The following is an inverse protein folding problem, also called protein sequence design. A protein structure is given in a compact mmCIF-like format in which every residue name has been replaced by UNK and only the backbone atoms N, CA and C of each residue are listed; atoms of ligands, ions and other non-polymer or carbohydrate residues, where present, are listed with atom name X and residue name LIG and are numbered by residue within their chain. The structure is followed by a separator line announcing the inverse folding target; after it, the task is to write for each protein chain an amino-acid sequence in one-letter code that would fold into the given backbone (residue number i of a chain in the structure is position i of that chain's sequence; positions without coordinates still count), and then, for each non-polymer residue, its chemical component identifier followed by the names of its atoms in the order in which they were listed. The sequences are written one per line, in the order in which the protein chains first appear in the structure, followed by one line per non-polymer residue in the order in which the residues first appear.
data_IF_694339941594
#
_entry.id   IF_694339941594
#
_cell.length_a   1.000
_cell.length_b   1.000
_cell.length_c   1.000
_cell.angle_alpha   90.00
_cell.angle_beta   90.00
_cell.angle_gamma   90.00
#
_symmetry.space_group_name_H-M   'P 1'
#
loop_
_entity.id
_entity.type
_entity.pdbx_description
1 polymer ?
#
# COMPACT_ATOMS: atom_id res chain seq x y z
N UNK A 1 25.70 -2.83 -3.28
CA UNK A 1 24.52 -3.61 -3.82
C UNK A 1 23.65 -2.85 -5.15
N UNK A 2 23.75 -3.55 -6.64
CA UNK A 2 23.39 -2.42 -7.18
C UNK A 2 22.09 -2.03 -7.73
N UNK A 3 21.88 -0.85 -8.67
CA UNK A 3 20.40 -0.50 -9.17
C UNK A 3 20.13 -1.73 -10.11
N UNK A 4 20.05 -2.71 -9.64
CA UNK A 4 19.53 -3.89 -10.54
C UNK A 4 18.18 -4.03 -10.01
N UNK A 5 17.21 -3.84 -10.95
CA UNK A 5 15.67 -3.91 -11.05
C UNK A 5 15.41 -5.08 -11.58
N UNK A 6 16.33 -5.94 -12.35
CA UNK A 6 15.77 -7.19 -13.35
C UNK A 6 15.00 -8.50 -12.72
N UNK A 7 14.72 -8.10 -11.21
CA UNK A 7 13.82 -9.49 -10.51
C UNK A 7 13.19 -8.67 -9.15
N UNK A 8 12.19 -8.12 -9.13
CA UNK A 8 11.72 -7.59 -7.95
C UNK A 8 10.32 -7.26 -8.03
N UNK A 9 10.04 -7.07 -6.98
CA UNK A 9 8.62 -6.80 -6.45
C UNK A 9 8.52 -5.06 -5.99
N UNK A 10 7.31 -4.67 -6.71
CA UNK A 10 6.67 -3.33 -6.41
C UNK A 10 5.60 -3.63 -5.67
N UNK A 11 5.93 -3.59 -4.06
CA UNK A 11 4.37 -2.73 -3.02
C UNK A 11 3.58 -1.62 -3.45
N UNK A 12 2.52 -1.09 -4.69
CA UNK A 12 2.37 0.36 -4.80
C UNK A 12 0.93 0.04 -3.94
N UNK A 13 1.14 1.47 -2.44
CA UNK A 13 0.21 1.78 -1.89
C UNK A 13 -0.16 3.04 -1.66
N UNK A 14 -1.01 3.09 -1.98
CA UNK A 14 -1.72 4.91 -2.49
C UNK A 14 -3.05 5.05 -1.76
N UNK A 15 -3.92 6.36 -1.70
CA UNK A 15 -5.16 6.39 -1.98
C UNK A 15 -5.90 5.65 -3.00
N UNK A 16 -5.47 5.58 -4.27
CA UNK A 16 -6.57 5.37 -5.36
C UNK A 16 -5.73 3.90 -5.71
N UNK A 17 -4.61 3.44 -5.10
CA UNK A 17 -4.14 2.19 -5.55
C UNK A 17 -3.49 1.35 -4.35
N UNK A 18 -3.88 0.09 -4.59
CA UNK A 18 -3.06 -1.26 -3.64
C UNK A 18 -2.65 -2.53 -4.84
N UNK A 19 -1.84 -2.32 -5.18
CA UNK A 19 -0.89 -3.56 -6.42
C UNK A 19 0.18 -4.22 -5.56
N UNK A 20 0.33 -5.39 -6.40
CA UNK A 20 1.64 -5.96 -6.39
C UNK A 20 1.80 -6.27 -7.94
N UNK A 21 3.18 -5.47 -8.05
CA UNK A 21 4.16 -5.37 -9.50
C UNK A 21 5.20 -6.41 -9.49
N UNK A 22 5.26 -6.75 -10.90
CA UNK A 22 6.83 -7.70 -10.76
C UNK A 22 7.36 -6.87 -11.65
N UNK A 23 8.48 -6.29 -11.38
CA UNK A 23 9.18 -5.34 -12.53
C UNK A 23 10.26 -6.29 -12.70
N UNK A 24 10.81 -6.23 -14.30
CA UNK A 24 11.50 -6.85 -14.78
C UNK A 24 12.66 -5.72 -15.15
N UNK A 25 12.53 -4.50 -15.05
CA UNK A 25 13.22 -3.65 -15.17
C UNK A 25 13.35 -2.05 -15.26
N UNK A 26 13.82 -1.18 -15.62
CA UNK A 26 13.49 0.29 -16.05
C UNK A 26 13.15 0.36 -17.12
N UNK A 27 11.87 0.78 -17.40
CA UNK A 27 11.44 0.75 -19.32
C UNK A 27 10.96 -0.40 -19.53
N UNK A 28 11.02 -1.43 -19.02
CA UNK A 28 10.17 -2.86 -19.13
C UNK A 28 9.02 -2.98 -18.88
N UNK A 29 7.65 -3.61 -19.21
CA UNK A 29 6.48 -3.79 -19.05
C UNK A 29 6.70 -4.65 -17.87
N UNK A 30 5.51 -4.00 -16.79
CA UNK A 30 5.31 -4.65 -15.19
C UNK A 30 4.18 -5.81 -15.63
N UNK A 31 4.66 -6.44 -14.78
CA UNK A 31 3.29 -7.16 -14.41
C UNK A 31 2.69 -7.20 -13.19
N UNK A 32 1.17 -6.93 -13.44
CA UNK A 32 0.22 -6.77 -12.66
C UNK A 32 0.24 -8.22 -11.66
N UNK A 33 0.65 -8.56 -10.50
CA UNK A 33 0.48 -9.90 -10.11
C UNK A 33 -1.03 -9.89 -8.93
N UNK A 34 -1.43 -8.94 -8.03
CA UNK A 34 -2.64 -8.73 -7.94
C UNK A 34 -2.97 -7.11 -7.34
N UNK A 35 -3.93 -6.63 -7.23
CA UNK A 35 -4.63 -5.46 -6.76
C UNK A 35 -5.69 -5.85 -6.17
N UNK A 36 -6.10 -4.41 -5.17
CA UNK A 36 -7.37 -4.20 -4.43
C UNK A 36 -8.87 -4.58 -5.18
N UNK A 37 -9.73 -5.65 -4.76
CA UNK A 37 -10.91 -5.71 -5.44
C UNK A 37 -11.75 -4.65 -4.89
N UNK A 38 -11.57 -4.02 -3.74
CA UNK A 38 -12.83 -3.46 -3.33
C UNK A 38 -11.87 -1.91 -3.39
N UNK A 39 -11.97 -1.20 -2.10
CA UNK A 39 -11.31 -0.07 -1.55
C UNK A 39 -9.88 0.36 -1.43
N UNK A 40 -8.82 0.65 -2.06
CA UNK A 40 -7.27 1.05 -2.14
C UNK A 40 -7.09 1.41 -0.45
N UNK A 41 -6.43 0.47 0.09
CA UNK A 41 -5.60 1.14 1.02
C UNK A 41 -5.63 2.31 2.21
N UNK A 42 -5.92 3.18 1.26
CA UNK A 42 -5.35 4.94 1.49
C UNK A 42 -6.55 5.10 1.81
N UNK A 43 -7.63 4.99 0.82
CA UNK A 43 -9.02 4.94 0.99
C UNK A 43 -10.00 4.60 2.21
N UNK A 44 -9.01 3.20 2.66
CA UNK A 44 -9.38 2.28 3.89
C UNK A 44 -9.31 3.46 5.25
N UNK A 45 -7.65 3.94 5.15
CA UNK A 45 -7.71 4.90 6.11
C UNK A 45 -8.66 6.14 6.26
N UNK A 46 -8.71 6.90 5.42
CA UNK A 46 -9.51 8.14 5.12
C UNK A 46 -11.21 7.38 5.52
N UNK A 47 -11.36 6.46 5.30
CA UNK A 47 -12.75 5.80 5.95
C UNK A 47 -13.20 5.88 7.53
N UNK A 48 -12.11 4.81 7.52
CA UNK A 48 -12.07 4.46 8.71
C UNK A 48 -12.03 5.84 9.66
N UNK A 49 -10.91 6.68 9.25
CA UNK A 49 -10.72 8.28 10.31
C UNK A 49 -11.77 8.58 10.06
N UNK A 50 -12.88 9.12 8.97
CA UNK A 50 -14.46 9.60 8.93
C UNK A 50 -15.34 9.02 9.75
N UNK A 51 -15.19 7.27 9.75
CA UNK A 51 -15.61 7.00 10.71
C UNK A 51 -15.80 6.95 12.54
N UNK A 52 -14.61 7.13 12.95
CA UNK A 52 -13.80 7.73 14.36
C UNK A 52 -14.13 8.70 14.58
N UNK A 53 -14.26 10.21 13.67
CA UNK A 53 -14.30 11.47 13.62
C UNK A 53 -13.35 12.01 13.40
N UNK A 54 -12.34 11.28 12.92
CA UNK A 54 -10.76 12.14 13.15
C UNK A 54 -10.56 13.05 11.75
N UNK A 55 -11.39 13.35 10.87
CA UNK A 55 -10.87 14.45 9.96
C UNK A 55 -9.78 13.51 8.84
N UNK A 56 -9.54 14.54 8.02
CA UNK A 56 -8.85 13.86 6.54
C UNK A 56 -7.88 15.22 6.12
N UNK A 57 -6.56 14.03 5.71
CA UNK A 57 -6.56 13.09 5.54
C UNK A 57 -6.28 11.71 6.50
N UNK A 58 -6.85 11.01 6.31
CA UNK A 58 -6.91 9.88 7.85
C UNK A 58 -5.86 9.11 7.87
N UNK A 59 -5.29 8.95 6.60
CA UNK A 59 -3.71 8.14 7.35
C UNK A 59 -2.51 8.16 8.28
N UNK A 60 -2.30 9.84 8.30
CA UNK A 60 -1.17 10.51 8.55
C UNK A 60 -1.92 10.47 10.28
N UNK A 61 -3.24 10.89 10.37
CA UNK A 61 -4.16 11.09 11.57
C UNK A 61 -3.88 10.02 12.63
N UNK A 62 -4.53 8.89 11.72
CA UNK A 62 -4.64 7.35 12.03
C UNK A 62 -2.94 7.27 13.21
N UNK A 63 -2.43 6.72 11.57
CA UNK A 63 -0.79 6.35 12.23
C UNK A 63 -0.18 7.42 13.51
N UNK A 64 -0.23 8.47 13.81
CA UNK A 64 -0.14 9.50 14.80
C UNK A 64 -0.96 8.82 16.12
N UNK A 65 -1.87 8.47 16.21
CA UNK A 65 -2.92 7.91 17.17
C UNK A 65 -2.51 6.31 17.54
N UNK A 66 -1.89 5.80 16.63
CA UNK A 66 -2.05 4.08 16.13
C UNK A 66 -0.49 4.30 17.45
N UNK A 67 0.35 4.97 17.42
CA UNK A 67 1.34 4.95 17.70
C UNK A 67 1.64 5.15 19.65
N UNK A 68 0.53 5.76 20.04
CA UNK A 68 0.16 5.86 21.19
C UNK A 68 -1.02 4.54 21.96
N UNK A 69 -1.50 3.54 20.77
CA UNK A 69 -2.09 2.70 21.29
C UNK A 69 -1.90 0.92 21.38
N UNK A 70 -2.31 -0.35 21.63
CA UNK A 70 -1.99 -1.28 21.18
C UNK A 70 -2.21 -2.08 20.00
N UNK A 71 -1.61 -2.30 19.22
CA UNK A 71 -2.33 -3.00 17.69
C UNK A 71 -2.58 -4.47 18.38
N UNK A 72 -2.32 -5.48 19.15
CA UNK A 72 -2.85 -6.52 19.57
C UNK A 72 -4.37 -5.97 20.47
N UNK A 73 -4.73 -5.14 21.24
CA UNK A 73 -6.23 -4.69 21.41
C UNK A 73 -7.56 -5.21 21.14
N UNK A 74 -7.50 -5.28 19.97
CA UNK A 74 -8.28 -5.70 18.96
C UNK A 74 -8.42 -6.70 17.73
N UNK A 75 -8.80 -7.84 17.71
CA UNK A 75 -8.19 -8.86 16.55
C UNK A 75 -9.29 -8.18 15.22
N UNK A 76 -9.05 -7.78 14.87
CA UNK A 76 -9.20 -7.01 13.58
C UNK A 76 -9.46 -7.89 12.43
N UNK A 77 -9.91 -8.39 11.19
CA UNK A 77 -9.88 -9.43 10.11
C UNK A 77 -9.06 -9.02 9.20
N UNK A 78 -8.05 -9.64 8.42
CA UNK A 78 -7.19 -9.86 7.82
C UNK A 78 -7.94 -10.37 6.37
N UNK A 79 -8.08 -9.36 5.35
CA UNK A 79 -9.22 -10.06 4.32
C UNK A 79 -7.89 -10.55 3.15
N UNK A 80 -8.66 -11.65 2.79
CA UNK A 80 -7.73 -12.64 1.74
C UNK A 80 -7.15 -13.38 1.61
N UNK A 81 -6.56 -13.74 2.99
CA UNK A 81 -5.60 -14.12 3.96
C UNK A 81 -5.49 -16.12 3.72
N UNK A 82 -6.80 -16.19 3.71
CA UNK A 82 -7.23 -17.67 3.30
C UNK A 82 -6.51 -18.49 2.38
N UNK A 83 -6.84 -19.86 2.61
CA UNK A 83 -6.03 -21.09 1.55
C UNK A 83 -6.71 -20.91 0.27
N UNK A 84 -7.38 -20.38 -0.15
CA UNK A 84 -8.73 -20.24 -1.57
C UNK A 84 -8.69 -19.29 -1.67
N UNK A 85 -8.54 -17.90 -0.98
CA UNK A 85 -8.67 -16.55 -1.67
C UNK A 85 -7.11 -16.36 -2.49
N UNK A 86 -7.48 -15.34 -3.53
CA UNK A 86 -6.70 -14.96 -4.09
C UNK A 86 -5.20 -14.50 -3.50
N UNK A 87 -4.20 -15.79 -4.39
CA UNK A 87 -2.81 -15.15 -3.89
C UNK A 87 -2.17 -13.65 -3.13
N UNK A 88 -2.53 -12.96 -4.40
CA UNK A 88 -1.95 -11.38 -4.22
C UNK A 88 -3.43 -10.49 -3.98
N UNK A 89 -4.23 -10.38 -4.39
CA UNK A 89 -5.30 -9.47 -4.54
C UNK A 89 -5.84 -8.99 -2.90
N UNK A 90 -6.06 -7.51 -2.76
CA UNK A 90 -6.51 -7.30 -1.24
C UNK A 90 -8.37 -6.97 -1.58
N UNK A 91 -8.32 -6.93 -0.67
CA UNK A 91 -9.44 -6.38 0.13
C UNK A 91 -9.96 -5.90 1.47
N UNK A 92 -10.24 -4.64 1.51
CA UNK A 92 -10.26 -4.05 2.59
C UNK A 92 -11.74 -3.28 3.68
N UNK A 93 -12.59 -3.56 2.38
CA UNK A 93 -14.43 -3.29 3.22
C UNK A 93 -14.89 -4.12 3.99
N UNK A 94 -14.16 -5.47 4.14
CA UNK A 94 -14.47 -5.86 5.05
C UNK A 94 -14.19 -5.83 6.53
N UNK A 95 -12.54 -5.17 6.58
CA UNK A 95 -12.13 -4.52 7.67
C UNK A 95 -12.86 -3.40 8.39
N UNK A 96 -13.30 -2.17 6.95
CA UNK A 96 -13.81 -1.16 7.59
C UNK A 96 -15.14 -1.68 7.96
N UNK A 97 -16.17 -2.26 7.76
CA UNK A 97 -17.29 -2.92 8.43
C UNK A 97 -17.02 -3.77 9.66
N UNK A 98 -15.92 -4.25 9.98
CA UNK A 98 -15.29 -4.61 10.92
C UNK A 98 -15.30 -3.44 11.96
N UNK A 99 -14.16 -2.24 12.15
CA UNK A 99 -14.28 -1.11 12.60
C UNK A 99 -15.58 -0.39 13.03
N UNK A 100 -16.74 -0.64 12.10
CA UNK A 100 -18.21 0.38 12.26
C UNK A 100 -18.43 -0.47 13.38
N UNK A 101 -18.69 -2.17 13.01
CA UNK A 101 -19.45 -2.84 14.10
C UNK A 101 -18.95 -2.80 15.20
N UNK A 102 -17.38 -2.93 15.59
CA UNK A 102 -16.64 -2.86 17.20
C UNK A 102 -17.26 -1.34 17.52
N UNK A 103 -17.05 -0.56 17.01
CA UNK A 103 -17.80 1.49 17.22
C UNK A 103 -19.31 1.06 17.71
N UNK A 104 -19.97 0.63 16.41
CA UNK A 104 -21.64 0.58 17.01
C UNK A 104 -21.76 -0.46 18.58
N UNK A 105 -21.15 -1.40 18.85
CA UNK A 105 -21.27 -2.40 19.65
C UNK A 105 -21.10 -1.25 20.80
N UNK A 106 -19.91 -0.95 21.05
CA UNK A 106 -19.35 -0.15 22.06
C UNK A 106 -19.95 1.00 22.53
N UNK A 107 -20.84 1.84 21.28
CA UNK A 107 -21.76 2.71 21.49
C UNK A 107 -22.76 1.97 22.00
N UNK A 108 -23.73 1.06 21.44
CA UNK A 108 -24.52 0.33 22.34
C UNK A 108 -24.62 -0.10 23.66
N UNK A 109 -23.28 -0.47 24.56
CA UNK A 109 -23.06 -0.59 25.45
C UNK A 109 -22.70 0.24 26.59
N UNK A 110 -22.82 1.49 25.76
CA UNK A 110 -22.33 3.06 26.80
C UNK A 110 -21.45 3.02 27.12
N UNK A 111 -20.31 2.03 26.26
CA UNK A 111 -18.81 1.53 26.57
C UNK A 111 -18.17 3.05 25.68
N UNK A 112 -16.71 3.96 26.31
CA UNK A 112 -15.87 4.54 25.32
C UNK A 112 -15.12 3.63 24.78
N UNK A 113 -15.29 4.44 23.12
CA UNK A 113 -14.40 3.26 22.28
C UNK A 113 -12.81 3.77 22.63
N UNK A 114 -11.62 3.19 22.42
CA UNK A 114 -10.41 3.15 22.69
C UNK A 114 -9.88 3.55 21.61
N UNK A 115 -10.08 4.95 21.02
CA UNK A 115 -9.64 5.37 19.54
C UNK A 115 -8.23 4.69 19.59
N UNK A 116 -7.32 5.22 20.01
CA UNK A 116 -5.74 4.69 19.66
C UNK A 116 -5.45 2.90 19.77
N UNK A 117 -6.61 2.43 20.55
CA UNK A 117 -6.57 1.20 20.22
C UNK A 117 -7.05 0.72 18.85
N UNK A 118 -8.01 1.21 18.56
CA UNK A 118 -8.58 0.95 17.27
C UNK A 118 -7.77 1.14 16.35
N UNK A 119 -7.20 2.53 16.44
CA UNK A 119 -6.15 3.18 15.12
C UNK A 119 -5.05 2.09 14.85
N UNK A 120 -4.78 2.13 16.12
CA UNK A 120 -3.41 0.59 16.52
C UNK A 120 -4.13 -0.28 15.86
N UNK A 121 -4.87 -1.53 15.77
CA UNK A 121 -4.85 -2.50 15.38
C UNK A 121 -5.61 -2.57 13.97
N UNK A 122 -6.44 -1.87 13.85
CA UNK A 122 -6.86 -1.54 12.62
C UNK A 122 -5.30 -1.02 11.27
N UNK A 123 -4.68 -0.31 12.01
CA UNK A 123 -3.19 -0.37 11.21
C UNK A 123 -2.73 -1.66 11.39
N UNK A 124 -2.30 -2.18 12.01
CA UNK A 124 -1.58 -3.83 11.83
C UNK A 124 -2.44 -4.82 11.26
N UNK A 125 -3.70 -4.59 11.23
CA UNK A 125 -4.37 -5.32 10.08
C UNK A 125 -4.18 -5.13 8.63
N UNK A 126 -3.90 -3.97 8.69
CA UNK A 126 -3.48 -3.46 7.05
C UNK A 126 -2.35 -3.86 6.65
N UNK A 127 -1.83 -3.34 7.50
CA UNK A 127 -0.04 -3.96 7.24
C UNK A 127 0.21 -4.99 7.14
N UNK A 128 -0.17 -6.00 8.35
CA UNK A 128 0.25 -7.46 7.87
C UNK A 128 -0.44 -7.96 6.56
N UNK A 129 -1.65 -7.59 6.01
CA UNK A 129 -2.42 -8.01 4.92
C UNK A 129 -0.95 -7.80 3.27
N UNK A 130 -0.87 -6.28 3.21
CA UNK A 130 0.15 -5.52 2.74
C UNK A 130 1.37 -6.41 2.62
N UNK A 131 1.98 -6.41 3.87
CA UNK A 131 3.91 -7.00 3.46
C UNK A 131 3.51 -8.36 3.34
N UNK A 132 2.31 -9.24 3.82
CA UNK A 132 2.36 -10.98 3.90
C UNK A 132 2.67 -11.29 2.66
N UNK A 133 1.70 -10.21 1.65
CA UNK A 133 1.12 -11.20 0.15
C UNK A 133 2.15 -10.16 -0.63
N UNK A 134 3.31 -9.16 -0.54
CA UNK A 134 4.50 -8.55 -0.88
C UNK A 134 5.39 -9.85 -0.66
N UNK A 135 5.99 -10.28 0.56
CA UNK A 135 6.04 -11.29 0.71
C UNK A 135 6.42 -12.69 0.05
N UNK A 136 5.28 -12.83 0.19
CA UNK A 136 4.73 -14.06 -0.85
C UNK A 136 5.08 -13.80 -2.40
N UNK A 137 4.92 -12.77 -3.11
CA UNK A 137 5.14 -12.34 -3.79
C UNK A 137 6.68 -12.60 -4.51
N UNK A 138 7.56 -11.98 -3.74
CA UNK A 138 9.35 -12.38 -3.74
C UNK A 138 9.20 -13.45 -4.08
N UNK A 139 8.60 -14.36 -2.55
CA UNK A 139 8.92 -15.91 -2.61
C UNK A 139 8.84 -16.75 -4.00
N UNK A 140 7.56 -16.37 -4.51
CA UNK A 140 6.89 -17.06 -5.58
C UNK A 140 7.83 -16.90 -6.80
N UNK A 141 8.27 -15.49 -6.98
CA UNK A 141 9.13 -14.94 -8.31
C UNK A 141 10.36 -14.97 -7.89
N UNK A 142 10.82 -15.57 -7.18
CA UNK A 142 12.63 -15.67 -6.71
C UNK A 142 13.30 -14.13 -6.48
N UNK A 143 11.93 -13.03 -5.87
CA UNK A 143 12.63 -11.69 -6.26
C UNK A 143 13.62 -11.67 -4.91
N UNK A 144 14.92 -10.70 -4.81
CA UNK A 144 15.64 -10.50 -4.00
C UNK A 144 15.50 -8.97 -3.42
N UNK A 145 14.69 -8.52 -4.11
CA UNK A 145 14.17 -6.67 -3.92
C UNK A 145 12.95 -6.64 -4.03
N UNK A 146 12.48 -5.84 -2.85
CA UNK A 146 11.35 -4.96 -2.52
C UNK A 146 11.08 -3.80 -2.73
N UNK A 147 10.29 -3.47 -3.57
CA UNK A 147 10.35 -1.65 -3.41
C UNK A 147 9.10 -1.65 -2.68
N UNK A 148 8.74 -0.74 -2.25
CA UNK A 148 7.61 -0.20 -1.32
C UNK A 148 7.34 1.58 -1.95
N UNK A 149 6.46 1.58 -2.27
CA UNK A 149 5.89 3.18 -3.32
C UNK A 149 4.50 3.46 -3.14
N UNK A 150 4.29 4.99 -3.44
CA UNK A 150 2.71 5.62 -3.21
C UNK A 150 2.68 6.50 -1.77
N UNK A 151 2.02 7.01 -1.19
CA UNK A 151 1.65 8.19 -0.20
C UNK A 151 1.50 7.06 1.01
N UNK A 152 0.35 5.94 0.46
CA UNK A 152 0.75 5.11 2.26
C UNK A 152 1.89 4.82 2.50
N UNK A 153 3.07 3.93 1.42
CA UNK A 153 4.71 4.11 1.92
C UNK A 153 5.26 5.21 3.09
N UNK A 154 4.80 6.05 3.23
CA UNK A 154 5.03 7.19 4.33
C UNK A 154 4.69 6.65 5.70
N UNK A 155 3.87 5.96 5.78
CA UNK A 155 3.03 4.94 6.99
C UNK A 155 4.31 4.91 8.03
N UNK A 156 4.60 5.23 8.95
CA UNK A 156 5.39 4.38 10.08
C UNK A 156 5.60 3.19 9.91
N UNK A 157 4.69 2.38 10.77
CA UNK A 157 4.45 0.88 10.96
C UNK A 157 4.20 0.27 9.88
N UNK A 158 4.27 0.64 8.60
CA UNK A 158 3.87 -0.04 7.19
C UNK A 158 5.90 -0.08 7.29
N UNK A 159 6.37 0.47 7.10
CA UNK A 159 8.34 0.85 6.60
C UNK A 159 8.63 -0.28 8.05
N UNK A 160 8.40 -0.06 9.27
CA UNK A 160 8.94 -0.60 10.50
C UNK A 160 8.80 -2.32 9.94
N UNK A 161 7.50 -2.58 9.41
CA UNK A 161 7.39 -3.75 9.51
C UNK A 161 7.67 -4.72 8.67
N UNK A 162 7.82 -3.78 6.88
CA UNK A 162 7.84 -4.33 5.35
C UNK A 162 9.45 -4.67 6.03
N UNK A 163 10.74 -3.44 6.64
CA UNK A 163 12.50 -3.72 6.95
C UNK A 163 12.33 -4.75 8.04
N UNK A 164 11.61 -5.07 8.68
CA UNK A 164 11.76 -6.37 9.63
C UNK A 164 11.45 -7.63 9.07
N UNK A 165 10.28 -7.75 8.58
CA UNK A 165 10.08 -9.30 7.63
C UNK A 165 11.09 -9.26 6.87
N UNK A 166 11.25 -8.38 5.67
CA UNK A 166 12.09 -8.03 4.61
C UNK A 166 13.46 -8.62 5.30
N UNK A 167 14.31 -8.07 5.98
CA UNK A 167 15.12 -8.75 7.16
C UNK A 167 15.60 -9.51 7.42
N UNK A 168 14.17 -10.52 7.60
CA UNK A 168 14.10 -11.67 7.97
C UNK A 168 14.20 -13.01 7.33
N UNK A 169 13.82 -12.85 5.82
CA UNK A 169 13.59 -13.63 4.78
C UNK A 169 14.66 -13.45 3.64
N UNK A 170 15.69 -12.08 3.52
CA UNK A 170 16.77 -11.79 2.97
C UNK A 170 16.18 -11.35 1.88
N UNK A 171 15.24 -10.21 1.88
CA UNK A 171 14.81 -9.47 1.21
C UNK A 171 15.29 -8.23 1.33
N UNK A 172 15.65 -7.40 0.30
CA UNK A 172 16.19 -5.70 0.03
C UNK A 172 15.48 -5.38 0.23
N UNK A 173 14.60 -4.13 1.04
CA UNK A 173 13.50 -3.33 1.00
C UNK A 173 14.25 -2.33 0.54
N UNK A 174 13.82 -1.87 -0.33
CA UNK A 174 13.70 -0.03 -0.76
C UNK A 174 12.12 1.36 -0.67
N UNK A 175 13.08 1.77 0.11
CA UNK A 175 11.60 2.42 0.32
C UNK A 175 12.25 4.13 -0.12
N UNK A 176 11.46 5.11 -1.01
CA UNK A 176 12.08 6.53 -0.95
C UNK A 176 12.01 6.98 0.45
N UNK A 177 12.38 8.32 0.27
CA UNK A 177 12.26 9.36 1.38
C UNK A 177 10.92 9.84 1.78
N UNK A 178 10.52 9.96 2.93
CA UNK A 178 8.75 9.82 3.01
C UNK A 178 8.56 11.42 2.44
N UNK A 179 9.10 12.44 2.33
CA UNK A 179 9.00 13.61 1.31
C UNK A 179 8.64 13.26 -0.05
N UNK A 180 9.01 12.01 -0.75
CA UNK A 180 9.32 11.46 -2.09
C UNK A 180 7.86 10.21 -2.28
N UNK A 181 7.22 10.16 -0.99
CA UNK A 181 6.54 8.90 -1.52
C UNK A 181 5.14 9.49 -2.07
N UNK A 182 5.05 11.21 -2.33
CA UNK A 182 3.68 11.32 -2.53
C UNK A 182 3.75 12.17 -4.01
N UNK A 183 3.20 12.40 -4.84
CA UNK A 183 3.52 12.81 -6.74
C UNK A 183 4.36 13.77 -6.02
N UNK A 184 5.36 13.72 -7.10
CA UNK A 184 6.30 15.31 -7.28
C UNK A 184 7.08 15.29 -8.60
N UNK A 185 7.61 16.12 -8.91
CA UNK A 185 8.74 16.63 -10.41
C UNK A 185 9.96 15.83 -10.32
N UNK A 186 10.27 15.16 -8.91
CA UNK A 186 11.74 14.71 -9.15
C UNK A 186 11.58 13.32 -9.69
N UNK A 187 10.06 12.36 -9.10
CA UNK A 187 10.11 11.06 -9.89
C UNK A 187 10.04 10.89 -11.26
N UNK A 188 9.33 11.62 -12.30
CA UNK A 188 8.96 12.35 -13.34
C UNK A 188 10.45 12.50 -13.65
N UNK A 189 11.20 13.24 -13.59
CA UNK A 189 12.61 13.56 -14.02
C UNK A 189 13.49 12.67 -13.90
N UNK A 190 13.26 11.69 -12.83
CA UNK A 190 14.67 10.59 -12.44
C UNK A 190 13.97 9.67 -13.40
N UNK A 191 12.70 9.34 -13.78
CA UNK A 191 11.93 8.05 -14.78
C UNK A 191 12.25 8.69 -16.41
N UNK A 192 12.40 9.92 -16.98
CA UNK A 192 12.53 10.57 -17.93
C UNK A 192 14.11 10.27 -17.89
N UNK A 193 15.17 10.85 -16.91
CA UNK A 193 16.41 10.49 -17.17
C UNK A 193 16.76 9.02 -17.54
N UNK A 194 16.11 8.28 -17.24
CA UNK A 194 16.25 6.42 -17.62
C UNK A 194 16.39 6.33 -18.57
N UNK A 195 15.03 6.59 -19.27
CA UNK A 195 14.60 6.58 -20.25
C UNK A 195 15.47 7.10 -21.37
N UNK A 196 15.46 8.62 -21.42
CA UNK A 196 16.93 9.07 -22.20
C UNK A 196 17.90 8.01 -22.20
N UNK A 197 18.44 7.91 -21.27
CA UNK A 197 19.75 7.28 -21.01
C UNK A 197 19.58 5.32 -21.70
N UNK A 198 18.79 5.02 -21.56
CA UNK A 198 18.11 3.89 -22.19
C UNK A 198 17.97 3.95 -23.82
N UNK A 199 17.68 5.01 -24.46
CA UNK A 199 17.53 5.20 -25.53
C UNK A 199 16.30 5.25 -26.38
N UNK A 200 15.21 5.63 -25.25
CA UNK A 200 13.69 5.81 -25.41
C UNK A 200 13.52 7.09 -26.57
N UNK A 201 13.04 6.67 -27.39
CA UNK A 201 12.39 8.18 -28.42
C UNK A 201 11.58 9.16 -27.45
N UNK A 202 11.77 9.92 -27.29
CA UNK A 202 10.92 11.26 -27.04
C UNK A 202 9.84 11.10 -27.74
N UNK A 203 8.26 11.22 -26.81
CA UNK A 203 7.29 11.18 -27.74
C UNK A 203 6.85 12.46 -28.43
N UNK A 204 6.12 12.53 -29.52
CA UNK A 204 5.86 13.85 -30.45
C UNK A 204 4.88 14.39 -29.28
N UNK A 205 4.90 15.92 -29.99
CA UNK A 205 4.12 17.09 -29.24
C UNK A 205 2.56 17.03 -29.24
N UNK A 206 2.11 16.09 -30.13
CA UNK A 206 0.72 15.48 -30.01
C UNK A 206 -0.17 14.58 -29.07
N UNK A 207 1.37 13.86 -28.00
CA UNK A 207 0.88 13.10 -26.94
C UNK A 207 0.22 13.92 -26.03
N UNK A 208 -1.39 13.41 -25.60
CA UNK A 208 -1.94 13.79 -24.42
C UNK A 208 -1.82 12.86 -23.37
N UNK A 209 -1.87 13.79 -21.69
CA UNK A 209 -1.57 12.68 -21.05
C UNK A 209 -2.91 11.75 -20.45
N UNK A 210 -3.87 11.27 -21.01
CA UNK A 210 -5.05 10.38 -21.01
C UNK A 210 -4.87 9.52 -21.71
N UNK A 211 -5.27 8.62 -21.60
CA UNK A 211 -6.10 7.13 -22.60
C UNK A 211 -7.12 8.25 -23.44
N UNK A 212 -7.24 7.65 -24.46
CA UNK A 212 -8.55 8.14 -25.17
C UNK A 212 -9.54 6.92 -24.92
N UNK A 213 -10.66 7.55 -24.04
CA UNK A 213 -11.85 6.70 -23.96
C UNK A 213 -12.56 6.99 -25.37
N UNK A 214 -12.62 6.25 -26.52
CA UNK A 214 -13.52 6.44 -27.69
C UNK A 214 -14.66 5.74 -26.73
N UNK A 215 -15.84 7.18 -26.89
CA UNK A 215 -17.21 7.07 -26.72
C UNK A 215 -17.60 6.27 -27.95
N UNK A 216 -18.31 5.48 -27.05
CA UNK A 216 -18.95 4.62 -28.62
C UNK A 216 -20.11 5.37 -28.90
N UNK A 217 -19.67 5.42 -30.61
CA UNK A 217 -20.66 5.97 -31.44
C UNK A 217 -21.89 5.37 -30.98
#
# INVERSE_FOLDING_TARGET
VGNDLSNAIALLVSGGHTQILHVSGVGSPMEELGSTLDDAAGEAYDKVARLLGLGYPGGPVIDRLAAQGNPQAIAFPRGMMRQQDSRYDFSFSGLKTAVARYVEKADKEGASVPIEDVCASFQEAVVDVLVTKALRACEDKGARVMLLGGGVSANKRLREVAAARCGEVGVHLKIPQAKLCTDNGVMIAALAARLVVAGEEPSGLSTVSYTHLTLPT
#
